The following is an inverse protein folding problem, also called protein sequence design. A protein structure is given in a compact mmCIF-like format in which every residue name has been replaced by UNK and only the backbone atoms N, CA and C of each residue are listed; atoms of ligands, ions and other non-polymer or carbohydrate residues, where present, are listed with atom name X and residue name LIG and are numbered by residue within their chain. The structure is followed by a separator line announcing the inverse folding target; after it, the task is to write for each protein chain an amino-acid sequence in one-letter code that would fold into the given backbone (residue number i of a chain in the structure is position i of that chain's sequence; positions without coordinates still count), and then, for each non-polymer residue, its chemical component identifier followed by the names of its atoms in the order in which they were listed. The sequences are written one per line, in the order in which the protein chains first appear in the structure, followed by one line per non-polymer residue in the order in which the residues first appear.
data_IF_673664423963
#
_entry.id   IF_673664423963
#
_cell.length_a   1.000
_cell.length_b   1.000
_cell.length_c   1.000
_cell.angle_alpha   90.00
_cell.angle_beta   90.00
_cell.angle_gamma   90.00
#
_symmetry.space_group_name_H-M   'P 1'
#
loop_
_entity.id
_entity.type
_entity.pdbx_description
1 polymer ?
#
# COMPACT_ATOMS: atom_id res chain seq x y z
N UNK A 1 6.38 -53.02 -39.90
CA UNK A 1 5.56 -51.70 -39.82
C UNK A 1 4.74 -50.85 -38.40
N UNK A 2 4.83 -50.23 -38.38
CA UNK A 2 3.47 -49.53 -36.89
C UNK A 2 4.76 -50.13 -35.71
N UNK A 3 5.34 -48.84 -35.38
CA UNK A 3 5.63 -48.73 -33.96
C UNK A 3 7.12 -47.56 -33.68
N UNK A 4 6.92 -46.68 -34.40
CA UNK A 4 7.35 -45.30 -33.87
C UNK A 4 6.28 -44.42 -33.26
N UNK A 5 5.34 -44.44 -33.37
CA UNK A 5 4.26 -43.46 -33.14
C UNK A 5 4.32 -43.13 -31.43
N UNK A 6 4.55 -43.99 -30.66
CA UNK A 6 4.33 -43.77 -29.19
C UNK A 6 5.58 -43.38 -28.18
N UNK A 7 6.47 -43.04 -29.16
CA UNK A 7 8.12 -42.38 -28.38
C UNK A 7 7.59 -40.79 -28.60
N UNK A 8 6.73 -40.08 -29.99
CA UNK A 8 6.79 -39.44 -29.46
C UNK A 8 5.70 -38.63 -29.04
N UNK A 9 4.61 -38.98 -28.81
CA UNK A 9 3.59 -38.80 -27.59
C UNK A 9 4.58 -38.47 -25.96
N UNK A 10 5.36 -38.86 -25.81
CA UNK A 10 5.85 -39.12 -24.16
C UNK A 10 6.97 -37.41 -24.26
N UNK A 11 7.75 -37.03 -25.45
CA UNK A 11 8.46 -35.75 -25.37
C UNK A 11 7.53 -35.06 -25.24
N UNK A 12 5.99 -34.59 -26.02
CA UNK A 12 5.45 -33.79 -25.79
C UNK A 12 5.04 -33.48 -24.36
N UNK A 13 4.66 -34.07 -24.00
CA UNK A 13 4.30 -34.28 -22.58
C UNK A 13 5.15 -33.35 -21.72
N UNK A 14 6.34 -33.51 -22.03
CA UNK A 14 7.58 -32.50 -21.26
C UNK A 14 7.76 -31.35 -21.65
N UNK A 15 7.15 -30.78 -22.69
CA UNK A 15 7.35 -29.67 -22.95
C UNK A 15 6.12 -28.28 -22.09
N UNK A 16 5.16 -28.97 -21.49
CA UNK A 16 4.12 -27.91 -20.73
C UNK A 16 4.20 -28.20 -19.36
N UNK A 17 5.57 -28.37 -18.74
CA UNK A 17 5.66 -28.53 -17.04
C UNK A 17 6.61 -27.24 -17.10
N UNK A 18 6.15 -26.24 -18.21
CA UNK A 18 6.63 -25.11 -17.60
C UNK A 18 5.76 -24.16 -16.55
N UNK A 19 6.08 -24.71 -15.17
CA UNK A 19 5.73 -24.31 -14.05
C UNK A 19 6.28 -22.64 -14.37
N UNK A 20 5.20 -21.85 -14.87
CA UNK A 20 5.76 -20.13 -14.36
C UNK A 20 5.75 -20.16 -12.88
N UNK A 21 6.65 -19.66 -12.66
CA UNK A 21 7.01 -19.56 -11.40
C UNK A 21 7.16 -18.14 -11.17
N UNK A 22 6.17 -17.27 -10.99
CA UNK A 22 5.68 -16.18 -11.55
C UNK A 22 6.83 -15.28 -10.17
N UNK A 23 7.99 -14.57 -11.41
CA UNK A 23 9.05 -14.11 -10.71
C UNK A 23 8.60 -12.95 -9.69
N UNK A 24 8.88 -13.47 -8.70
CA UNK A 24 8.93 -12.86 -7.52
C UNK A 24 9.38 -11.28 -7.33
N UNK A 25 10.57 -11.67 -7.87
CA UNK A 25 11.70 -10.39 -8.21
C UNK A 25 11.37 -9.55 -9.38
N UNK A 26 10.48 -9.48 -9.71
CA UNK A 26 9.95 -8.45 -11.02
C UNK A 26 9.11 -7.76 -10.44
N UNK A 27 8.91 -7.61 -9.12
CA UNK A 27 7.70 -6.37 -8.62
C UNK A 27 8.33 -5.47 -7.18
N UNK A 28 8.38 -4.41 -6.97
CA UNK A 28 8.65 -4.17 -5.80
C UNK A 28 6.75 -3.98 -5.06
N UNK A 29 6.81 -4.56 -3.77
CA UNK A 29 5.90 -4.92 -2.73
C UNK A 29 5.93 -3.50 -2.18
N UNK A 30 4.70 -2.63 -2.08
CA UNK A 30 4.85 -2.06 -1.04
C UNK A 30 4.52 -2.47 0.16
N UNK A 31 4.79 -1.71 1.06
CA UNK A 31 4.73 -1.92 2.44
C UNK A 31 3.69 -1.16 3.49
N UNK A 32 4.48 0.50 2.84
CA UNK A 32 3.29 1.75 3.13
C UNK A 32 3.68 2.87 2.37
N UNK A 33 2.84 3.43 2.04
CA UNK A 33 2.35 4.65 1.41
C UNK A 33 2.31 6.04 2.10
N UNK A 34 2.79 6.94 2.28
CA UNK A 34 2.31 8.11 2.41
C UNK A 34 1.73 8.92 1.75
N UNK A 35 0.81 9.58 1.37
CA UNK A 35 0.17 10.58 0.45
C UNK A 35 -0.41 11.67 0.65
N UNK A 36 -0.17 12.44 0.13
CA UNK A 36 -0.51 14.00 0.33
C UNK A 36 -0.42 14.74 -1.01
N UNK A 37 -0.40 15.66 -1.02
CA UNK A 37 -1.51 17.06 -1.44
C UNK A 37 -2.43 17.22 -2.37
N UNK A 38 -3.19 18.20 -3.43
CA UNK A 38 -4.03 17.87 -3.90
C UNK A 38 -4.37 16.34 -5.27
N UNK A 39 -5.55 15.56 -5.32
CA UNK A 39 -5.24 14.32 -5.69
C UNK A 39 -4.37 13.46 -5.40
N UNK A 40 -3.77 13.30 -4.74
CA UNK A 40 -2.87 12.47 -4.08
C UNK A 40 -1.38 12.61 -4.87
N UNK A 41 -1.13 13.55 -5.62
CA UNK A 41 -0.09 13.69 -6.40
C UNK A 41 0.96 13.68 -5.57
N UNK A 42 1.34 13.68 -4.40
CA UNK A 42 2.70 13.28 -3.86
C UNK A 42 2.51 12.18 -2.79
N UNK A 43 3.74 10.95 -3.51
CA UNK A 43 3.97 9.59 -3.14
C UNK A 43 5.35 9.93 -2.26
N UNK A 44 5.40 9.65 -1.03
CA UNK A 44 6.24 8.30 -0.62
C UNK A 44 6.11 6.81 -0.21
N UNK A 45 7.02 6.29 -0.66
CA UNK A 45 6.65 4.32 -1.07
C UNK A 45 7.53 3.70 0.04
N UNK A 46 6.77 2.95 0.63
CA UNK A 46 8.22 2.26 1.63
C UNK A 46 7.81 0.76 1.13
N UNK A 47 8.68 -0.27 0.78
CA UNK A 47 8.57 -1.24 0.00
C UNK A 47 9.14 -2.45 1.19
N UNK A 48 8.86 -3.89 0.79
CA UNK A 48 9.36 -4.75 2.38
C UNK A 48 10.61 -4.96 2.11
N UNK A 49 11.34 -4.84 0.53
CA UNK A 49 12.76 -5.37 0.34
C UNK A 49 13.33 -4.53 0.18
N UNK A 50 13.09 -3.42 0.52
CA UNK A 50 13.98 -1.78 0.42
C UNK A 50 14.27 -0.98 1.98
N UNK A 51 15.21 -0.84 2.05
CA UNK A 51 15.26 0.29 3.50
C UNK A 51 15.11 1.43 2.96
N UNK A 52 14.78 2.53 1.78
CA UNK A 52 14.92 3.03 1.48
C UNK A 52 13.77 3.66 1.03
N UNK A 53 12.84 5.01 1.76
CA UNK A 53 11.57 4.80 1.09
C UNK A 53 11.42 5.74 -0.36
N UNK A 54 10.86 5.38 -1.38
CA UNK A 54 10.74 6.51 -3.06
C UNK A 54 10.24 7.42 -2.54
N UNK A 55 10.48 8.99 -2.82
CA UNK A 55 9.38 9.72 -2.95
C UNK A 55 9.43 10.17 -4.76
N UNK A 56 7.71 10.21 -4.74
CA UNK A 56 7.96 10.46 -6.36
C UNK A 56 6.32 11.85 -6.08
N UNK A 57 6.23 12.48 -7.65
CA UNK A 57 5.02 13.38 -7.93
C UNK A 57 4.62 13.34 -9.22
N UNK A 58 3.34 13.89 -9.14
CA UNK A 58 2.36 13.70 -10.55
C UNK A 58 0.95 14.62 -10.31
N UNK A 59 0.74 14.25 -11.40
CA UNK A 59 -1.11 15.33 -11.24
C UNK A 59 -1.43 14.62 -10.71
N UNK A 60 -1.87 13.14 -10.57
CA UNK A 60 -2.58 12.67 -9.37
C UNK A 60 -1.96 11.17 -8.94
N UNK A 61 -2.52 10.42 -8.16
CA UNK A 61 -1.85 9.42 -7.41
C UNK A 61 -1.62 8.60 -8.37
N UNK A 62 -2.01 7.87 -9.78
CA UNK A 62 -1.45 6.93 -10.32
C UNK A 62 -0.17 7.48 -11.41
N UNK A 63 -0.19 8.77 -11.49
CA UNK A 63 0.98 9.59 -12.42
C UNK A 63 2.30 9.52 -10.84
N UNK A 64 1.49 9.49 -9.80
CA UNK A 64 2.85 9.80 -8.68
C UNK A 64 3.41 8.35 -8.69
N UNK A 65 2.12 7.37 -8.77
CA UNK A 65 2.69 5.99 -8.88
C UNK A 65 3.47 5.65 -9.97
N UNK A 66 3.16 5.94 -11.24
CA UNK A 66 4.09 5.40 -12.41
C UNK A 66 5.64 6.36 -12.40
N UNK A 67 5.54 7.33 -11.61
CA UNK A 67 6.87 8.06 -11.39
C UNK A 67 8.31 7.44 -10.47
N UNK A 68 7.10 6.95 -9.27
CA UNK A 68 7.48 5.80 -8.59
C UNK A 68 8.09 4.51 -8.74
N UNK A 69 7.62 4.07 -9.70
CA UNK A 69 7.83 2.64 -10.58
C UNK A 69 9.05 2.95 -11.53
N UNK A 70 9.04 4.24 -12.08
CA UNK A 70 10.09 4.68 -13.13
C UNK A 70 11.23 4.57 -11.89
N UNK A 71 11.24 5.69 -10.99
CA UNK A 71 12.65 5.74 -10.12
C UNK A 71 13.29 4.39 -9.73
N UNK A 72 12.07 3.21 -9.44
CA UNK A 72 12.26 2.03 -8.61
C UNK A 72 12.73 1.05 -9.45
N UNK A 73 12.77 1.27 -10.90
CA UNK A 73 12.98 0.60 -11.70
C UNK A 73 12.08 -0.93 -11.80
N UNK A 74 10.68 -0.72 -11.38
CA UNK A 74 10.47 -1.89 -11.43
C UNK A 74 8.84 -1.88 -10.70
N UNK A 75 7.33 -2.51 -11.59
CA UNK A 75 6.31 -2.07 -11.30
C UNK A 75 6.24 -2.17 -9.78
N UNK A 76 5.03 -1.43 -9.17
CA UNK A 76 4.59 -1.35 -7.67
C UNK A 76 4.14 -2.41 -7.73
N UNK A 77 3.54 -3.44 -6.48
CA UNK A 77 2.18 -4.24 -6.33
C UNK A 77 2.20 -4.11 -4.71
N UNK A 78 0.84 -3.74 -4.72
CA UNK A 78 0.17 -2.68 -3.83
C UNK A 78 -0.58 -3.59 -2.91
N UNK A 79 -1.03 -4.84 -3.04
CA UNK A 79 -2.25 -5.71 -2.91
C UNK A 79 -1.76 -6.52 -1.61
N UNK A 80 -0.24 -6.42 -0.91
CA UNK A 80 0.09 -6.53 0.67
C UNK A 80 0.13 -5.23 1.42
N UNK A 81 -0.32 -4.23 0.32
CA UNK A 81 0.27 -2.67 2.11
C UNK A 81 -0.55 -2.81 2.82
N UNK A 82 0.11 -2.60 4.22
CA UNK A 82 -0.20 -2.84 5.61
C UNK A 82 -0.51 -1.57 6.30
N UNK A 83 -0.07 -0.33 5.33
CA UNK A 83 -0.47 1.20 5.96
C UNK A 83 -0.17 2.00 5.35
N UNK A 84 -1.44 2.92 4.91
CA UNK A 84 -1.18 4.49 4.61
C UNK A 84 -1.73 5.72 5.38
N UNK A 85 -0.34 6.15 5.11
CA UNK A 85 -0.24 7.54 5.82
C UNK A 85 -1.15 9.03 5.23
N UNK A 86 -2.45 9.80 5.50
CA UNK A 86 -3.34 10.39 4.69
C UNK A 86 -2.89 11.88 5.32
N UNK A 87 -2.43 13.16 5.17
CA UNK A 87 -2.59 14.65 5.36
C UNK A 87 -4.14 14.98 5.48
N UNK A 88 -4.89 14.01 5.97
CA UNK A 88 -6.64 14.81 5.70
C UNK A 88 -7.04 15.51 4.39
N UNK A 89 -6.43 15.49 3.45
CA UNK A 89 -6.71 16.14 2.06
C UNK A 89 -7.64 14.72 1.32
N UNK A 90 -8.83 15.26 0.25
CA UNK A 90 -9.16 14.53 -0.12
C UNK A 90 -9.64 13.16 -0.06
N UNK A 91 -10.04 12.81 1.84
CA UNK A 91 -9.50 11.31 2.46
C UNK A 91 -10.47 10.21 1.72
N UNK A 92 -11.67 10.94 1.41
CA UNK A 92 -12.50 9.79 0.97
C UNK A 92 -12.42 8.99 -0.36
N UNK A 93 -12.14 9.98 -1.56
CA UNK A 93 -11.82 9.73 -2.72
C UNK A 93 -10.38 8.93 -2.68
N UNK A 94 -9.34 9.76 -2.20
CA UNK A 94 -7.99 8.79 -1.56
C UNK A 94 -8.16 7.49 -1.33
N UNK A 95 -8.92 7.25 -0.09
CA UNK A 95 -9.55 5.89 -0.10
C UNK A 95 -10.18 4.80 -0.19
N UNK A 96 -10.90 5.38 -1.63
CA UNK A 96 -12.05 4.71 -2.56
C UNK A 96 -10.91 4.58 -3.73
N UNK A 97 -9.91 5.21 -4.36
CA UNK A 97 -8.78 4.73 -4.64
C UNK A 97 -8.16 4.00 -4.93
N UNK A 98 -7.31 3.71 -3.06
CA UNK A 98 -6.64 3.04 -2.57
C UNK A 98 -7.17 1.64 -3.14
N UNK A 99 -8.42 1.09 -2.78
CA UNK A 99 -8.97 0.21 -2.60
C UNK A 99 -9.39 -0.18 -3.91
N UNK A 100 -10.07 0.39 -4.38
CA UNK A 100 -10.66 0.20 -6.06
C UNK A 100 -9.51 -0.36 -7.10
N UNK A 101 -8.58 0.72 -7.14
CA UNK A 101 -7.79 0.36 -8.52
C UNK A 101 -6.51 0.16 -7.96
N UNK A 102 -5.36 0.74 -6.69
CA UNK A 102 -4.36 0.00 -5.96
C UNK A 102 -4.69 -1.26 -5.36
N UNK A 103 -6.13 -1.61 -5.41
CA UNK A 103 -6.84 -2.66 -4.73
C UNK A 103 -6.06 -3.23 -3.39
N UNK A 104 -5.98 -2.35 -2.48
CA UNK A 104 -5.14 -2.22 -1.02
C UNK A 104 -6.13 -3.15 -0.11
N UNK A 105 -5.48 -4.18 0.68
CA UNK A 105 -5.91 -5.45 1.54
C UNK A 105 -7.06 -4.27 2.18
N UNK A 106 -8.63 -4.72 2.34
CA UNK A 106 -9.52 -4.30 3.20
C UNK A 106 -8.78 -3.73 4.41
N UNK A 107 -8.10 -4.59 5.14
CA UNK A 107 -7.65 -4.72 6.53
C UNK A 107 -6.33 -3.64 6.75
N UNK A 108 -5.93 -3.23 5.29
CA UNK A 108 -4.31 -1.86 5.92
C UNK A 108 -5.41 -0.92 6.08
N UNK A 109 -4.00 -0.58 7.45
CA UNK A 109 -4.69 0.68 8.37
C UNK A 109 -4.40 1.93 7.74
N UNK A 110 -5.23 3.01 7.98
CA UNK A 110 -4.58 4.45 7.56
C UNK A 110 -4.89 5.02 9.06
N UNK A 111 -4.14 6.15 8.81
CA UNK A 111 -3.25 6.71 9.47
C UNK A 111 -3.41 8.12 9.45
N UNK A 112 -3.80 9.17 10.01
CA UNK A 112 -3.25 10.58 9.80
C UNK A 112 -1.77 11.42 10.31
N UNK A 113 -0.77 11.76 9.35
CA UNK A 113 -0.04 12.31 9.78
C UNK A 113 -0.35 13.94 8.70
N UNK A 114 -0.12 15.12 9.30
CA UNK A 114 0.14 16.32 7.84
C UNK A 114 0.98 16.18 7.49
N UNK A 115 2.26 15.62 8.02
CA UNK A 115 3.63 15.29 7.13
C UNK A 115 4.08 14.06 7.26
N UNK A 116 3.27 13.04 6.97
CA UNK A 116 3.51 11.37 6.20
C UNK A 116 4.20 11.28 5.90
N UNK A 117 4.73 12.15 4.17
CA UNK A 117 6.39 11.38 3.68
C UNK A 117 7.36 11.42 4.59
N UNK A 118 7.78 12.97 5.36
CA UNK A 118 8.62 12.33 6.10
C UNK A 118 8.81 12.08 7.39
N UNK A 119 7.62 11.71 7.83
CA UNK A 119 7.40 10.28 9.29
C UNK A 119 7.77 9.03 8.52
N UNK A 120 7.20 8.81 7.40
CA UNK A 120 7.54 7.31 6.32
C UNK A 120 9.33 7.23 6.03
N UNK A 121 9.83 8.36 5.75
CA UNK A 121 11.31 8.39 4.94
C UNK A 121 12.33 8.44 6.55
N UNK A 122 11.71 9.08 7.93
CA UNK A 122 13.25 8.88 9.22
C UNK A 122 12.36 7.80 10.30
N UNK A 123 11.35 7.15 9.76
CA UNK A 123 10.77 5.80 10.86
C UNK A 123 10.95 5.10 10.05
N UNK A 124 11.03 3.98 10.69
CA UNK A 124 11.06 2.46 10.09
C UNK A 124 9.50 1.91 10.48
N UNK A 125 9.53 1.74 8.79
CA UNK A 125 7.87 1.36 9.05
C UNK A 125 7.53 0.07 9.35
N UNK A 126 8.03 -0.91 9.76
CA UNK A 126 7.74 -1.70 10.88
C UNK A 126 7.06 -1.53 11.97
N UNK A 127 7.50 -0.46 12.82
CA UNK A 127 7.62 0.28 14.12
C UNK A 127 6.94 1.30 14.39
N UNK A 128 6.49 2.40 12.88
CA UNK A 128 4.98 3.02 12.63
C UNK A 128 3.78 1.99 12.74
N UNK A 129 3.78 0.66 11.92
CA UNK A 129 3.00 0.05 11.92
C UNK A 129 2.60 -0.48 12.98
N UNK A 130 3.61 -1.04 14.03
CA UNK A 130 3.71 -1.21 15.09
C UNK A 130 2.87 -0.45 16.62
N UNK A 131 3.29 0.65 16.08
CA UNK A 131 2.84 1.54 17.26
C UNK A 131 1.08 2.25 17.05
N UNK A 132 0.98 2.34 15.47
CA UNK A 132 -0.66 2.35 15.01
C UNK A 132 -1.38 1.10 15.77
N UNK A 133 -0.78 0.16 15.53
CA UNK A 133 -1.76 -1.04 15.78
C UNK A 133 -1.79 -1.16 17.75
N UNK A 134 -0.73 -0.91 18.23
CA UNK A 134 -0.60 -0.68 19.52
C UNK A 134 -1.96 0.68 19.90
N UNK A 135 -1.82 1.78 19.32
CA UNK A 135 -2.47 2.99 19.70
C UNK A 135 -4.05 2.64 20.06
N UNK A 136 -4.04 1.46 18.70
CA UNK A 136 -5.46 1.20 18.23
C UNK A 136 -5.86 0.12 19.44
N UNK A 137 -4.87 -1.06 19.74
CA UNK A 137 -5.16 -1.84 20.71
C UNK A 137 -5.65 -1.39 22.31
N UNK A 138 -4.79 -0.47 22.42
CA UNK A 138 -4.99 0.44 24.34
C UNK A 138 -5.75 1.28 24.27
N UNK A 139 -6.58 1.80 22.85
CA UNK A 139 -7.84 1.97 23.16
C UNK A 139 -7.62 3.63 22.90
N UNK A 140 -6.42 4.21 22.56
CA UNK A 140 -6.17 5.35 22.45
C UNK A 140 -6.54 6.22 20.91
N UNK A 141 -5.87 5.12 20.10
CA UNK A 141 -7.05 5.34 18.51
C UNK A 141 -8.35 4.56 18.03
N UNK A 142 -9.14 4.92 17.43
CA UNK A 142 -10.31 3.73 16.61
C UNK A 142 -10.08 3.13 15.87
N UNK A 143 -10.69 2.25 15.86
CA UNK A 143 -10.42 0.68 14.54
C UNK A 143 -10.11 1.88 13.25
N UNK A 144 -8.95 1.60 12.62
CA UNK A 144 -8.33 2.90 11.75
C UNK A 144 -8.29 1.83 10.37
N UNK A 145 -8.62 0.49 10.44
CA UNK A 145 -8.40 -0.24 8.75
C UNK A 145 -9.48 0.54 7.69
N UNK A 146 -8.80 0.03 6.72
CA UNK A 146 -9.33 0.76 5.01
C UNK A 146 -11.15 0.95 4.96
N UNK A 147 -11.52 -0.20 5.15
CA UNK A 147 -12.65 -0.81 5.05
C UNK A 147 -13.84 -0.28 5.86
N UNK A 148 -13.36 0.10 7.40
CA UNK A 148 -14.36 0.49 8.32
C UNK A 148 -14.06 2.12 8.41
N UNK A 149 -12.86 2.77 8.06
CA UNK A 149 -12.33 4.29 7.90
C UNK A 149 -13.54 4.47 6.72
N UNK A 150 -13.54 4.19 5.31
CA UNK A 150 -14.11 4.45 4.42
C UNK A 150 -15.65 4.36 4.52
N UNK A 151 -16.29 3.19 5.12
CA UNK A 151 -17.66 3.10 5.72
C UNK A 151 -18.56 4.51 6.37
N UNK A 152 -17.95 4.81 7.25
CA UNK A 152 -17.95 5.95 8.01
C UNK A 152 -17.74 7.10 7.54
N UNK A 153 -16.98 7.45 6.49
CA UNK A 153 -16.83 8.69 5.71
C UNK A 153 -18.25 8.55 4.26
N UNK A 154 -18.46 7.65 4.19
CA UNK A 154 -19.79 7.10 3.14
C UNK A 154 -20.65 7.14 3.89
N UNK A 155 -21.21 7.32 5.46
CA UNK A 155 -22.62 6.81 5.95
C UNK A 155 -22.53 8.16 6.36
N UNK A 156 -21.32 8.69 7.29
CA UNK A 156 -21.30 9.77 8.28
C UNK A 156 -20.40 11.11 7.75
N UNK A 157 -20.31 11.15 6.50
CA UNK A 157 -18.98 12.30 6.04
C UNK A 157 -17.69 12.19 6.56
N UNK A 158 -17.70 11.73 8.23
CA UNK A 158 -16.43 12.15 8.91
C UNK A 158 -15.68 9.87 9.50
N UNK A 159 -14.74 10.57 9.73
CA UNK A 159 -13.99 9.00 10.27
C UNK A 159 -13.07 10.00 10.98
N UNK A 160 -12.70 9.19 12.62
CA UNK A 160 -11.82 9.37 13.45
C UNK A 160 -11.02 7.89 13.19
N UNK A 161 -9.90 8.40 12.99
CA UNK A 161 -8.77 7.78 13.00
C UNK A 161 -7.31 8.35 13.81
N UNK A 162 -6.30 7.20 13.83
CA UNK A 162 -5.58 7.31 14.63
C UNK A 162 -4.30 8.35 14.00
N UNK A 163 -3.60 8.77 14.82
CA UNK A 163 -2.60 9.99 14.34
C UNK A 163 -1.42 9.58 14.81
N UNK A 164 -0.72 9.93 14.06
CA UNK A 164 0.55 9.11 14.39
C UNK A 164 2.05 10.66 14.30
N UNK A 165 2.70 10.78 15.30
CA UNK A 165 3.81 12.09 15.67
C UNK A 165 5.13 11.53 15.39
N UNK A 166 5.92 12.12 14.99
CA UNK A 166 7.26 12.22 14.56
C UNK A 166 8.20 11.48 15.88
N UNK A 167 7.58 11.84 16.54
CA UNK A 167 8.10 11.67 18.52
C UNK A 167 7.66 10.25 19.27
N UNK A 168 6.63 9.32 18.17
CA UNK A 168 6.56 8.43 18.21
C UNK A 168 5.27 8.05 19.25
N UNK A 169 4.63 9.21 19.62
CA UNK A 169 3.54 9.49 20.39
C UNK A 169 2.01 9.25 19.19
N UNK A 170 1.20 9.13 19.70
CA UNK A 170 -0.64 8.66 18.91
C UNK A 170 -1.32 9.08 19.73
N UNK A 171 -2.38 9.95 18.93
CA UNK A 171 -3.73 10.04 19.25
C UNK A 171 -4.89 9.50 18.30
N UNK A 172 -5.69 10.93 18.12
CA UNK A 172 -6.93 10.70 17.27
C UNK A 172 -7.04 12.36 16.51
N UNK A 173 -7.32 11.90 15.58
CA UNK A 173 -8.07 12.78 13.99
C UNK A 173 -9.22 12.45 13.74
N UNK A 174 -9.91 13.61 13.30
CA UNK A 174 -10.93 13.61 12.10
C UNK A 174 -10.70 13.90 11.28
N UNK A 175 -11.03 12.61 9.77
CA UNK A 175 -10.94 13.48 8.62
C UNK A 175 -12.11 13.42 7.68
N UNK A 176 -12.59 13.69 6.99
CA UNK A 176 -13.91 14.33 6.08
C UNK A 176 -13.65 13.96 4.46
#
# INVERSE_FOLDING_TARGET
MKRPILFISALIFMLFTGCASGKIHQRSYLRAAAVSGERGGELVLAFFDDDTAVEASGEDTDAAQRAAELKNGKPVFTGYTELIIIDGTDCRERLVHMLTDWKVSPSCMVIYCGNGGTLLKEWDTEKLIGAAKQAVEQGIAPECDVITVLGKLCIGHTAEIAELYADGTAGSHIIY
#
